data_IF_559022107322
#
_entry.id   IF_559022107322
#
_cell.length_a   1.000
_cell.length_b   1.000
_cell.length_c   1.000
_cell.angle_alpha   90.00
_cell.angle_beta   90.00
_cell.angle_gamma   90.00
#
_symmetry.space_group_name_H-M   'P 1'
#
loop_
_entity.id
_entity.type
_entity.pdbx_description
1 polymer ?
#
# COMPACT_ATOMS: atom_id res chain seq x y z
N UNK A 1 -4.46 6.63 -7.85
CA UNK A 1 -2.99 7.00 -8.83
C UNK A 1 -1.84 7.04 -7.99
N UNK A 2 -1.11 7.41 -8.05
CA UNK A 2 0.36 7.27 -7.85
C UNK A 2 1.66 8.26 -8.60
N UNK A 3 2.67 8.90 -7.70
CA UNK A 3 3.21 10.27 -8.84
C UNK A 3 4.35 9.92 -8.41
N UNK A 4 5.52 9.74 -8.86
CA UNK A 4 6.91 9.39 -8.33
C UNK A 4 7.68 8.90 -7.18
N UNK A 5 6.45 7.49 -6.85
CA UNK A 5 6.72 6.56 -5.47
C UNK A 5 8.16 6.29 -5.18
N UNK A 6 8.73 6.46 -3.99
CA UNK A 6 10.03 6.26 -3.97
C UNK A 6 10.43 5.43 -2.91
N UNK A 7 9.33 4.61 -2.28
CA UNK A 7 9.61 3.68 -0.70
C UNK A 7 8.31 2.83 -0.97
N UNK A 8 8.45 1.94 -0.62
CA UNK A 8 7.50 0.57 -0.38
C UNK A 8 7.85 0.35 1.10
N UNK A 9 6.63 -0.49 1.91
CA UNK A 9 7.02 -1.10 2.56
C UNK A 9 5.53 -1.69 3.45
N UNK A 10 5.83 -3.03 4.07
CA UNK A 10 4.44 -3.70 4.43
C UNK A 10 4.78 -3.69 6.39
N UNK A 11 3.14 -3.82 6.57
CA UNK A 11 3.18 -4.00 7.66
C UNK A 11 2.66 -5.74 8.39
N UNK A 12 2.77 -6.59 9.97
CA UNK A 12 2.41 -7.55 10.04
C UNK A 12 0.63 -7.72 9.50
N UNK A 13 0.33 -7.09 9.30
CA UNK A 13 -1.63 -7.15 9.02
C UNK A 13 -1.77 -7.26 7.56
N UNK A 14 -0.37 -7.07 6.56
CA UNK A 14 -0.43 -7.35 5.27
C UNK A 14 -0.57 -5.95 4.89
N UNK A 15 -0.49 -5.10 5.20
CA UNK A 15 -1.20 -3.39 4.43
C UNK A 15 0.10 -3.30 3.92
N UNK A 16 0.11 -2.66 2.91
CA UNK A 16 1.10 -2.31 1.88
C UNK A 16 1.06 -0.42 2.25
N UNK A 17 2.31 0.27 2.18
CA UNK A 17 2.60 1.59 2.60
C UNK A 17 3.93 1.99 1.10
N UNK A 18 3.19 2.68 0.93
CA UNK A 18 4.00 3.71 -0.10
C UNK A 18 4.07 5.21 -0.27
N UNK A 19 5.16 5.32 0.28
CA UNK A 19 5.96 7.08 -0.35
C UNK A 19 5.77 7.54 -1.51
N UNK A 20 5.05 8.15 -2.03
CA UNK A 20 3.99 8.88 -2.89
C UNK A 20 4.34 10.30 -3.28
N UNK A 21 6.12 10.55 -3.62
CA UNK A 21 6.54 11.64 -3.36
C UNK A 21 6.00 12.62 -3.95
N UNK A 22 5.69 12.50 -5.37
CA UNK A 22 5.52 13.66 -6.35
C UNK A 22 4.12 14.15 -5.64
N UNK A 23 3.34 13.44 -5.09
CA UNK A 23 2.02 13.78 -4.21
C UNK A 23 2.01 14.49 -2.72
N UNK A 24 3.25 14.15 -1.92
CA UNK A 24 3.59 14.92 -0.64
C UNK A 24 2.59 13.86 -0.18
N UNK A 25 3.06 12.64 0.29
CA UNK A 25 1.79 11.74 0.72
C UNK A 25 2.50 10.01 0.90
N UNK A 26 1.53 9.76 2.21
CA UNK A 26 1.79 8.35 1.86
C UNK A 26 0.36 7.23 2.09
N UNK A 27 0.55 6.40 1.55
CA UNK A 27 -0.78 5.92 1.00
C UNK A 27 -0.53 4.61 1.59
N UNK A 28 -1.88 4.24 1.91
CA UNK A 28 -2.01 2.61 2.78
C UNK A 28 -2.72 1.91 1.91
N UNK A 29 -2.43 0.96 1.33
CA UNK A 29 -3.67 -0.53 0.56
C UNK A 29 -3.49 -1.18 1.38
N UNK A 30 -4.84 -1.60 1.83
CA UNK A 30 -5.34 -2.82 2.48
C UNK A 30 -5.80 -3.67 1.56
N UNK A 31 -4.72 -5.07 1.97
CA UNK A 31 -4.59 -6.42 1.31
C UNK A 31 -5.97 -6.80 1.91
N UNK A 32 -6.74 -6.85 0.90
CA UNK A 32 -8.42 -7.92 1.89
C UNK A 32 -7.82 -9.66 0.98
N UNK A 33 -7.37 -10.18 2.44
CA UNK A 33 -7.48 -11.49 1.99
C UNK A 33 -9.06 -11.81 1.64
N UNK A 34 -9.28 -11.79 0.13
CA UNK A 34 -10.46 -12.42 0.01
C UNK A 34 -10.33 -13.67 0.41
N UNK A 35 -10.97 -14.53 1.32
CA UNK A 35 -11.10 -15.60 2.34
C UNK A 35 -11.47 -16.42 0.28
N UNK A 36 -10.75 -17.28 -0.33
CA UNK A 36 -11.83 -17.91 -0.88
C UNK A 36 -12.45 -18.80 0.10
N UNK A 37 -14.01 -18.70 0.42
CA UNK A 37 -14.73 -19.41 1.03
C UNK A 37 -15.07 -20.63 -0.28
N UNK A 38 -14.15 -21.53 -0.19
CA UNK A 38 -14.59 -22.86 -0.71
C UNK A 38 -15.68 -23.89 -0.44
#
# INVERSE_FOLDING_TARGET
QLNGPVGLSSDRHGNLYVADYENHRVQKFEIALTQYDD
#
